data_IF_417725182686
#
_entry.id   IF_417725182686
#
_cell.length_a   1.000
_cell.length_b   1.000
_cell.length_c   1.000
_cell.angle_alpha   90.00
_cell.angle_beta   90.00
_cell.angle_gamma   90.00
#
_symmetry.space_group_name_H-M   'P 1'
#
loop_
_entity.id
_entity.type
_entity.pdbx_description
1 polymer ?
#
# COMPACT_ATOMS: atom_id res chain seq x y z
N UNK A 1 3.46 -11.46 -3.31
CA UNK A 1 2.88 -10.30 -2.14
C UNK A 1 2.19 -9.16 -2.76
N UNK A 2 0.48 -8.76 -2.31
CA UNK A 2 0.20 -7.70 -3.07
C UNK A 2 0.70 -6.59 -3.42
N UNK A 3 1.81 -6.04 -2.62
CA UNK A 3 2.22 -4.67 -2.20
C UNK A 3 2.98 -4.81 -3.74
N UNK A 4 3.55 -5.71 -4.00
CA UNK A 4 4.57 -5.53 -5.03
C UNK A 4 4.03 -6.27 -6.51
N UNK A 5 2.87 -6.28 -6.59
CA UNK A 5 1.83 -6.24 -7.71
C UNK A 5 2.15 -5.04 -8.35
N UNK A 6 1.80 -5.45 -10.19
CA UNK A 6 1.37 -4.47 -11.10
C UNK A 6 0.96 -3.73 -10.29
N UNK A 7 0.64 -2.23 -10.58
CA UNK A 7 -0.11 -1.11 -10.46
C UNK A 7 -1.08 -1.04 -10.14
N UNK A 8 -1.78 -1.80 -11.38
CA UNK A 8 -3.72 -2.34 -11.86
C UNK A 8 -3.91 -2.89 -11.20
N UNK A 9 -3.15 -3.82 -10.46
CA UNK A 9 -3.54 -5.12 -9.43
C UNK A 9 -3.69 -4.25 -8.22
N UNK A 10 -2.63 -3.73 -7.77
CA UNK A 10 -2.71 -3.28 -6.42
C UNK A 10 -3.75 -2.08 -6.24
N UNK A 11 -4.34 -1.18 -7.40
CA UNK A 11 -4.96 0.06 -7.32
C UNK A 11 -6.70 -0.83 -7.16
N UNK A 12 -6.55 -1.88 -7.95
CA UNK A 12 -8.37 -2.51 -7.88
C UNK A 12 -7.91 -3.17 -6.17
N UNK A 13 -6.99 -3.81 -5.46
CA UNK A 13 -6.75 -4.54 -4.14
C UNK A 13 -7.13 -3.24 -3.04
N UNK A 14 -6.37 -2.12 -3.58
CA UNK A 14 -6.83 -0.83 -2.70
C UNK A 14 -7.80 -0.61 -2.47
N UNK A 15 -8.86 -0.21 -3.93
CA UNK A 15 -10.19 0.11 -3.73
C UNK A 15 -11.25 -0.91 -3.27
N UNK A 16 -10.91 -2.21 -3.18
CA UNK A 16 -11.46 -3.43 -2.35
C UNK A 16 -11.22 -3.33 -1.19
N UNK A 17 -10.64 -2.69 -0.37
CA UNK A 17 -10.10 -2.08 1.18
C UNK A 17 -10.93 -1.27 1.00
N UNK A 18 -10.61 0.21 0.78
CA UNK A 18 -11.80 0.60 0.71
C UNK A 18 -13.46 0.29 0.76
N UNK A 19 -13.80 -0.54 0.05
CA UNK A 19 -15.31 -1.00 -0.11
C UNK A 19 -15.74 -1.51 1.52
N UNK A 20 -14.39 -2.31 1.73
CA UNK A 20 -14.77 -3.49 2.92
C UNK A 20 -15.06 -2.49 4.46
N UNK A 21 -14.12 -1.64 4.35
CA UNK A 21 -14.16 -0.13 5.00
C UNK A 21 -14.99 1.11 5.15
N UNK A 22 -15.87 0.48 4.03
CA UNK A 22 -16.73 1.99 3.51
C UNK A 22 -17.91 2.47 4.56
N UNK A 23 -17.96 1.50 6.04
CA UNK A 23 -18.65 2.05 7.32
C UNK A 23 -18.19 3.25 8.11
N UNK A 24 -17.01 3.10 7.52
CA UNK A 24 -15.53 3.96 8.27
C UNK A 24 -15.58 5.44 7.88
N UNK A 25 -15.90 6.70 8.84
CA UNK A 25 -16.04 7.90 8.57
C UNK A 25 -14.74 8.13 7.22
N UNK A 26 -14.25 8.95 6.37
CA UNK A 26 -13.83 8.90 5.09
C UNK A 26 -12.11 9.58 6.16
N UNK A 27 -12.43 11.04 6.89
CA UNK A 27 -11.20 11.44 7.37
C UNK A 27 -10.03 9.52 8.14
N UNK A 28 -10.97 9.35 8.93
CA UNK A 28 -10.62 8.09 9.47
C UNK A 28 -9.89 7.33 8.83
N UNK A 29 -10.90 6.78 7.85
CA UNK A 29 -10.26 5.50 6.61
C UNK A 29 -9.23 6.14 6.29
N UNK A 30 -8.69 7.31 5.77
CA UNK A 30 -7.81 8.17 5.00
C UNK A 30 -6.77 8.31 5.95
N UNK A 31 -6.82 8.18 7.66
CA UNK A 31 -5.77 8.90 8.17
C UNK A 31 -5.39 6.90 8.64
N UNK A 32 -5.97 6.34 8.84
CA UNK A 32 -5.77 5.31 9.26
C UNK A 32 -4.99 4.24 8.35
N UNK A 33 -5.43 4.54 7.09
CA UNK A 33 -4.86 3.54 5.85
C UNK A 33 -3.60 4.41 5.45
N UNK A 34 -3.26 5.73 5.75
CA UNK A 34 -2.19 6.14 5.68
C UNK A 34 -0.93 5.52 6.49
N UNK A 35 -1.34 5.94 7.99
CA UNK A 35 -0.78 5.04 8.50
C UNK A 35 -0.38 3.23 8.33
N UNK A 36 -1.05 2.85 8.09
CA UNK A 36 -0.47 1.07 7.79
C UNK A 36 0.28 1.29 6.48
N UNK A 37 0.21 1.79 5.34
CA UNK A 37 0.90 1.45 4.51
C UNK A 37 2.20 2.33 4.86
N UNK A 38 2.19 3.32 5.40
CA UNK A 38 3.72 4.10 5.95
C UNK A 38 4.33 3.39 6.40
N UNK A 39 3.73 2.37 7.70
CA UNK A 39 4.52 1.21 8.51
C UNK A 39 4.76 0.29 7.34
N UNK A 40 4.59 -0.24 6.30
CA UNK A 40 5.05 -1.28 5.54
C UNK A 40 6.19 -0.08 4.61
N UNK A 41 6.17 1.06 4.00
CA UNK A 41 7.10 1.91 4.07
C UNK A 41 8.67 2.04 4.01
N UNK A 42 8.30 2.47 5.95
CA UNK A 42 8.81 2.41 6.78
C UNK A 42 10.43 1.37 7.07
N UNK A 43 9.90 0.22 6.28
CA UNK A 43 11.06 -0.63 6.64
C UNK A 43 11.74 -0.63 5.85
N UNK A 44 13.28 -1.15 6.28
CA UNK A 44 14.52 -0.95 5.44
C UNK A 44 14.29 -1.54 4.15
N UNK A 45 13.60 -3.07 4.65
CA UNK A 45 13.17 -4.20 3.68
C UNK A 45 12.00 -4.45 3.67
N UNK A 46 11.11 -4.19 2.65
CA UNK A 46 9.82 -5.03 2.75
C UNK A 46 9.30 -6.55 2.45
N UNK A 47 10.48 -7.15 1.79
CA UNK A 47 10.75 -8.35 1.38
C UNK A 47 12.55 -9.08 2.09
N UNK A 48 11.84 -9.94 2.91
CA UNK A 48 13.22 -10.32 3.58
C UNK A 48 13.78 -11.59 2.87
N UNK A 49 13.13 -12.23 1.88
CA UNK A 49 13.79 -13.04 0.98
C UNK A 49 14.14 -12.89 -0.07
N UNK A 50 15.95 -12.52 -0.81
CA UNK A 50 16.45 -12.33 -1.64
C UNK A 50 16.05 -11.62 -2.78
N UNK A 51 15.35 -13.03 -3.52
CA UNK A 51 14.72 -13.29 -4.84
C UNK A 51 13.27 -12.23 -4.72
N UNK A 52 12.41 -12.24 -3.49
CA UNK A 52 11.63 -11.17 -3.91
C UNK A 52 11.70 -10.03 -4.11
N UNK A 53 12.84 -9.77 -3.18
CA UNK A 53 13.52 -8.38 -2.66
C UNK A 53 13.90 -8.00 -4.42
N UNK A 54 14.31 -8.30 -4.85
CA UNK A 54 14.84 -7.63 -6.36
C UNK A 54 13.61 -7.67 -7.01
N UNK A 55 12.61 -8.51 -6.81
CA UNK A 55 11.61 -8.67 -7.74
C UNK A 55 10.25 -7.52 -7.69
N UNK A 56 10.20 -7.49 -6.47
CA UNK A 56 9.01 -6.70 -6.44
C UNK A 56 9.37 -5.61 -5.03
N UNK A 57 10.74 -5.13 -4.62
CA UNK A 57 10.93 -4.40 -3.11
C UNK A 57 10.65 -2.59 -4.25
N UNK A 58 11.37 -2.47 -5.32
CA UNK A 58 10.95 -1.12 -5.92
C UNK A 58 9.91 -0.36 -6.15
N UNK A 59 8.57 -1.89 -6.78
CA UNK A 59 7.59 -1.63 -7.27
C UNK A 59 6.52 -1.43 -5.59
N UNK A 60 6.91 -2.23 -5.00
CA UNK A 60 5.99 -2.38 -3.27
C UNK A 60 6.09 -0.74 -3.14
N UNK A 61 7.17 -0.18 -3.20
CA UNK A 61 7.43 1.25 -2.57
C UNK A 61 6.70 2.13 -3.36
N UNK A 62 6.96 2.04 -4.74
CA UNK A 62 6.24 2.92 -5.68
C UNK A 62 4.67 2.90 -5.25
N UNK A 63 4.20 1.40 -5.14
CA UNK A 63 2.76 1.44 -4.99
C UNK A 63 2.04 2.12 -4.09
N UNK A 64 2.93 2.03 -2.67
CA UNK A 64 2.67 2.50 -0.90
C UNK A 64 2.94 4.02 -1.43
N UNK A 65 3.92 4.39 -1.96
CA UNK A 65 4.26 6.09 -1.93
C UNK A 65 2.92 6.52 -2.66
N UNK A 66 2.81 5.84 -3.60
CA UNK A 66 0.95 6.56 -4.55
C UNK A 66 0.33 6.54 -3.27
N UNK A 67 -0.28 5.59 -2.98
CA UNK A 67 -1.50 5.36 -2.79
C UNK A 67 -1.01 6.11 -0.98
N UNK A 68 -0.16 6.26 -0.37
CA UNK A 68 -0.24 6.86 0.50
C UNK A 68 -0.33 9.01 0.36
N UNK A 69 0.04 9.04 -0.61
CA UNK A 69 -0.12 10.51 -1.60
C UNK A 69 -1.51 10.59 -1.75
N UNK A 70 -2.68 9.65 -2.55
CA UNK A 70 -3.96 10.10 -2.59
C UNK A 70 -4.74 10.32 -1.19
N UNK A 71 -3.95 9.23 -0.37
CA UNK A 71 -4.69 9.63 0.94
C UNK A 71 -4.22 10.32 1.48
N UNK A 72 -3.30 11.20 1.48
CA UNK A 72 -3.07 12.85 2.09
C UNK A 72 -3.59 13.80 1.50
N UNK A 73 -4.09 13.65 0.01
CA UNK A 73 -3.66 15.25 -0.65
C UNK A 73 -5.62 15.10 -0.94
#
# INVERSE_FOLDING_TARGET
SILGARQPIFDVFDAAIRREYHWVAEDDYRRGRAAVLQRFLDRPVIFVTPALREMFEARARDNLRRAISRLRG
#
